data_IF_133734403205
#
_entry.id   IF_133734403205
#
_cell.length_a   1.000
_cell.length_b   1.000
_cell.length_c   1.000
_cell.angle_alpha   90.00
_cell.angle_beta   90.00
_cell.angle_gamma   90.00
#
_symmetry.space_group_name_H-M   'P 1'
#
loop_
_entity.id
_entity.type
_entity.pdbx_description
1 polymer ?
#
# COMPACT_ATOMS: atom_id res chain seq x y z
N UNK A 1 3.56 13.10 -27.62
CA UNK A 1 3.91 11.78 -26.87
C UNK A 1 2.93 11.69 -26.12
N UNK A 2 2.48 10.69 -26.99
CA UNK A 2 0.70 9.75 -26.34
C UNK A 2 0.81 9.22 -25.02
N UNK A 3 0.32 9.71 -23.95
CA UNK A 3 -0.21 8.90 -22.55
C UNK A 3 -0.79 7.91 -23.04
N UNK A 4 -1.09 7.32 -23.85
CA UNK A 4 -1.70 5.88 -24.32
C UNK A 4 -1.00 5.29 -25.13
N UNK A 5 0.34 5.09 -25.06
CA UNK A 5 1.38 4.32 -25.20
C UNK A 5 1.66 2.97 -24.45
N UNK A 6 1.87 3.58 -23.16
CA UNK A 6 2.75 3.10 -22.46
C UNK A 6 1.94 1.89 -21.46
N UNK A 7 0.60 2.01 -21.73
CA UNK A 7 -0.23 1.08 -20.89
C UNK A 7 -0.78 -0.36 -21.94
N UNK A 8 -0.20 -0.72 -22.38
CA UNK A 8 -0.35 -2.24 -23.05
C UNK A 8 0.87 -2.67 -23.13
N UNK A 9 2.35 -1.90 -23.06
CA UNK A 9 3.66 -2.51 -23.19
C UNK A 9 3.89 -3.34 -21.69
N UNK A 10 4.37 -4.33 -21.92
CA UNK A 10 5.37 -5.13 -20.83
C UNK A 10 5.91 -4.27 -19.36
N UNK A 11 6.46 -3.12 -19.63
CA UNK A 11 6.76 -1.71 -18.65
C UNK A 11 5.48 -0.93 -18.08
N UNK A 12 4.80 -1.09 -18.65
CA UNK A 12 3.49 -0.35 -17.85
C UNK A 12 2.81 -1.00 -17.05
N UNK A 13 2.67 -2.68 -17.28
CA UNK A 13 1.64 -3.78 -16.08
C UNK A 13 2.30 -3.15 -14.99
N UNK A 14 4.00 -3.37 -15.40
CA UNK A 14 4.94 -3.95 -13.96
C UNK A 14 4.81 -2.89 -13.48
N UNK A 15 4.80 -1.60 -13.94
CA UNK A 15 4.73 0.20 -13.27
C UNK A 15 3.45 0.44 -12.50
N UNK A 16 1.99 -0.06 -13.00
CA UNK A 16 0.82 -0.13 -12.43
C UNK A 16 0.64 -1.47 -11.61
N UNK A 17 1.44 -2.38 -11.50
CA UNK A 17 1.62 -3.22 -9.72
C UNK A 17 2.29 -3.00 -8.98
N UNK A 18 3.62 -2.15 -9.07
CA UNK A 18 4.13 -2.13 -7.90
C UNK A 18 3.58 -0.80 -7.47
N UNK A 19 3.02 0.50 -8.31
CA UNK A 19 2.48 1.30 -7.76
C UNK A 19 1.52 0.79 -6.52
N UNK A 20 0.22 -0.51 -7.31
CA UNK A 20 -0.54 -0.86 -6.41
C UNK A 20 0.36 -1.74 -5.21
N UNK A 21 0.93 -2.28 -5.17
CA UNK A 21 1.74 -2.77 -4.17
C UNK A 21 2.16 -2.06 -3.24
N UNK A 22 2.63 -0.40 -3.49
CA UNK A 22 3.55 0.23 -2.35
C UNK A 22 1.69 0.89 -1.90
N UNK A 23 0.98 1.04 -2.62
CA UNK A 23 0.10 1.73 -2.00
C UNK A 23 -0.90 0.28 -0.64
N UNK A 24 -1.10 -1.10 -1.06
CA UNK A 24 -1.31 -2.21 -0.62
C UNK A 24 -0.46 -1.67 0.54
N UNK A 25 0.87 -1.99 0.70
CA UNK A 25 1.57 -2.01 1.61
C UNK A 25 1.72 -0.73 2.72
N UNK A 26 1.62 0.34 2.42
CA UNK A 26 1.34 1.51 2.57
C UNK A 26 0.00 1.61 3.81
N UNK A 27 -1.21 0.78 3.43
CA UNK A 27 -2.60 0.62 3.86
C UNK A 27 -2.30 -0.80 4.99
N UNK A 28 -1.81 -1.55 4.63
CA UNK A 28 -1.47 -2.69 5.26
C UNK A 28 -0.41 -2.48 6.39
N UNK A 29 0.55 -1.60 6.39
CA UNK A 29 0.91 -1.08 7.69
C UNK A 29 0.17 0.15 8.03
N UNK A 30 0.11 1.00 7.70
CA UNK A 30 -1.13 1.55 8.54
C UNK A 30 -1.92 1.12 9.51
N UNK A 31 -2.54 0.23 8.93
CA UNK A 31 -3.79 -0.71 9.17
C UNK A 31 -2.89 -1.37 10.92
N UNK A 32 -1.54 -2.22 10.20
CA UNK A 32 -0.94 -2.72 11.13
C UNK A 32 -0.29 -2.17 12.48
N UNK A 33 0.03 -0.72 12.51
CA UNK A 33 0.56 0.18 13.33
C UNK A 33 -0.66 0.72 14.59
N UNK A 34 -1.77 1.26 13.61
CA UNK A 34 -3.44 1.26 14.16
C UNK A 34 -3.81 0.11 15.24
N UNK A 35 -3.47 -0.98 14.32
CA UNK A 35 -4.15 -1.86 15.33
C UNK A 35 -3.19 -2.16 16.68
N UNK A 36 -1.74 -2.49 16.21
CA UNK A 36 -0.83 -2.23 17.44
C UNK A 36 -1.01 -1.01 18.61
N UNK A 37 -0.96 0.26 17.92
CA UNK A 37 -1.21 1.11 19.20
C UNK A 37 -2.72 0.96 20.08
N UNK A 38 -3.82 0.49 19.29
CA UNK A 38 -5.12 -0.02 20.22
C UNK A 38 -4.31 -1.11 21.15
N UNK A 39 -3.89 -2.20 20.83
CA UNK A 39 -3.42 -3.39 21.87
C UNK A 39 -2.29 -2.66 22.84
N UNK A 40 -1.97 -1.56 22.65
CA UNK A 40 -0.85 -1.22 23.73
C UNK A 40 -1.65 -0.51 24.37
N UNK A 41 -2.49 0.31 24.32
CA UNK A 41 -3.50 0.96 25.29
C UNK A 41 -4.26 0.27 25.64
N UNK A 42 -5.01 -0.81 25.44
CA UNK A 42 -6.05 -1.46 26.02
C UNK A 42 -5.01 -2.53 27.25
N UNK A 43 -3.64 -2.62 26.87
CA UNK A 43 -3.15 -3.38 28.28
C UNK A 43 -2.57 -2.29 29.12
N UNK A 44 -2.08 -1.39 28.79
CA UNK A 44 -2.21 -0.42 29.84
C UNK A 44 -3.47 0.51 30.75
N UNK A 45 -4.46 -0.02 30.00
CA UNK A 45 -5.60 0.37 31.18
C UNK A 45 -5.63 -0.79 31.75
N UNK A 46 -5.56 -1.73 32.18
CA UNK A 46 -6.20 -2.62 32.94
C UNK A 46 -4.92 -2.69 34.20
#
# INVERSE_FOLDING_TARGET
>A
MSFEEPIGTDIGLQSLFTIGYVVVMAVCFGRFVKKHMEHDERLRRH
#
